data_IF_537782145795
#
_entry.id   IF_537782145795
#
_cell.length_a   1.000
_cell.length_b   1.000
_cell.length_c   1.000
_cell.angle_alpha   90.00
_cell.angle_beta   90.00
_cell.angle_gamma   90.00
#
_symmetry.space_group_name_H-M   'P 1'
#
loop_
_entity.id
_entity.type
_entity.pdbx_description
1 polymer ?
#
# COMPACT_ATOMS: atom_id res chain seq x y z
N UNK A 1 79.73 -42.02 25.49
CA UNK A 1 79.61 -43.62 25.38
C UNK A 1 78.38 -44.22 26.22
N UNK A 2 77.33 -44.46 25.38
CA UNK A 2 76.60 -45.64 26.00
C UNK A 2 75.38 -45.30 26.84
N UNK A 3 74.05 -45.56 26.80
CA UNK A 3 73.16 -46.63 26.08
C UNK A 3 71.44 -46.06 26.05
N UNK A 4 71.15 -45.52 25.19
CA UNK A 4 69.84 -47.04 24.49
C UNK A 4 69.22 -47.40 25.75
N UNK A 5 67.43 -46.80 26.00
CA UNK A 5 66.41 -47.63 25.91
C UNK A 5 64.87 -47.12 26.33
N UNK A 6 63.86 -47.73 25.27
CA UNK A 6 62.59 -47.44 25.67
C UNK A 6 62.03 -47.52 26.62
N UNK A 7 61.04 -46.22 27.11
CA UNK A 7 59.54 -46.93 27.43
C UNK A 7 58.71 -46.43 26.68
N UNK A 8 57.90 -46.93 26.46
CA UNK A 8 56.20 -46.75 25.46
C UNK A 8 55.46 -46.56 26.14
N UNK A 9 54.26 -45.77 26.39
CA UNK A 9 53.05 -45.38 27.44
C UNK A 9 52.51 -43.93 27.37
N UNK A 10 51.21 -44.20 27.15
CA UNK A 10 50.24 -43.00 27.19
C UNK A 10 50.50 -41.99 26.36
N UNK A 11 49.34 -41.85 25.37
CA UNK A 11 48.54 -40.68 24.61
C UNK A 11 47.62 -40.42 25.88
N UNK A 12 48.16 -39.20 26.75
CA UNK A 12 46.84 -39.15 27.23
C UNK A 12 46.33 -37.31 26.51
N UNK A 13 45.17 -38.05 25.48
CA UNK A 13 44.38 -37.05 24.80
C UNK A 13 43.38 -36.43 25.94
N UNK A 14 43.80 -35.38 25.67
CA UNK A 14 43.02 -34.06 26.69
C UNK A 14 41.95 -33.45 25.37
N UNK A 15 40.59 -33.68 25.69
CA UNK A 15 39.97 -33.50 24.97
C UNK A 15 38.69 -32.20 25.62
N UNK A 16 39.40 -31.00 25.45
CA UNK A 16 38.87 -29.76 25.93
C UNK A 16 37.67 -30.04 25.44
N UNK A 17 36.46 -30.39 25.35
CA UNK A 17 35.25 -29.70 24.25
C UNK A 17 34.58 -28.60 25.19
N UNK A 18 35.23 -27.52 24.84
CA UNK A 18 34.66 -26.29 25.15
C UNK A 18 33.17 -26.57 24.22
N UNK A 19 32.09 -26.74 24.50
CA UNK A 19 30.61 -26.60 23.53
C UNK A 19 30.34 -24.91 23.27
N UNK A 20 31.35 -24.58 21.97
CA UNK A 20 30.56 -23.30 21.32
C UNK A 20 28.67 -23.37 21.18
N UNK A 21 28.28 -23.11 22.96
CA UNK A 21 27.20 -22.21 23.14
C UNK A 21 27.39 -20.99 22.36
N UNK A 22 27.42 -20.51 21.16
CA UNK A 22 27.21 -18.64 20.88
C UNK A 22 26.40 -18.71 19.45
N UNK A 23 25.90 -19.51 19.26
CA UNK A 23 24.44 -19.12 18.00
C UNK A 23 23.13 -18.59 18.04
N UNK A 24 23.01 -18.16 19.23
CA UNK A 24 21.41 -18.02 19.22
C UNK A 24 21.55 -16.51 19.61
N UNK A 25 22.58 -15.23 20.47
CA UNK A 25 22.88 -14.34 20.73
C UNK A 25 22.73 -13.34 19.60
N UNK A 26 23.52 -13.55 18.55
CA UNK A 26 23.61 -12.38 17.68
C UNK A 26 22.35 -12.08 16.73
N UNK A 27 21.54 -12.77 17.10
CA UNK A 27 20.25 -12.72 15.82
C UNK A 27 19.27 -11.91 16.63
N UNK A 28 19.17 -12.41 17.70
CA UNK A 28 17.85 -11.68 18.96
C UNK A 28 18.64 -9.89 19.10
N UNK A 29 20.12 -9.60 18.69
CA UNK A 29 20.20 -7.92 18.82
C UNK A 29 20.10 -7.61 17.91
N UNK A 30 19.81 -8.67 16.71
CA UNK A 30 19.90 -7.65 14.99
C UNK A 30 18.41 -7.29 14.92
N UNK A 31 17.37 -7.72 15.48
CA UNK A 31 16.01 -8.20 15.68
C UNK A 31 15.43 -6.66 16.51
N UNK A 32 16.14 -6.76 17.51
CA UNK A 32 15.96 -5.33 18.02
C UNK A 32 16.52 -4.43 17.67
N UNK A 33 17.76 -3.95 17.56
CA UNK A 33 18.21 -3.25 16.34
C UNK A 33 17.26 -2.80 15.11
N UNK A 34 16.96 -3.39 14.38
CA UNK A 34 15.98 -3.22 13.51
C UNK A 34 14.45 -2.63 13.70
N UNK A 35 13.85 -3.44 15.08
CA UNK A 35 12.82 -2.42 15.29
C UNK A 35 13.04 -1.49 15.85
N UNK A 36 14.27 -0.99 16.59
CA UNK A 36 14.67 0.41 17.40
C UNK A 36 14.37 1.30 16.10
N UNK A 37 15.01 0.95 14.84
CA UNK A 37 15.34 1.85 13.46
C UNK A 37 13.97 2.27 13.07
N UNK A 38 13.31 1.00 13.07
CA UNK A 38 11.57 1.29 12.58
C UNK A 38 10.88 1.69 13.60
N UNK A 39 10.99 1.71 14.68
CA UNK A 39 10.63 2.98 15.64
C UNK A 39 10.91 3.82 15.73
N UNK A 40 12.16 4.67 15.63
CA UNK A 40 12.59 5.76 15.41
C UNK A 40 12.17 6.42 14.41
N UNK A 41 12.17 5.83 13.09
CA UNK A 41 11.98 6.15 11.59
C UNK A 41 10.52 6.80 11.77
N UNK A 42 9.59 5.70 12.76
CA UNK A 42 8.02 6.23 13.16
C UNK A 42 7.75 7.17 13.77
N UNK A 43 8.36 7.76 14.53
CA UNK A 43 7.99 8.83 15.20
C UNK A 43 8.99 10.02 14.89
N UNK A 44 10.04 9.77 13.51
CA UNK A 44 10.46 11.16 12.78
C UNK A 44 9.49 11.11 12.03
N UNK A 45 8.30 10.63 11.58
CA UNK A 45 7.03 10.19 10.40
C UNK A 45 7.63 10.36 9.44
N UNK A 46 8.92 8.85 9.00
CA UNK A 46 9.17 8.24 7.91
C UNK A 46 8.48 7.49 7.72
N UNK A 47 7.00 7.30 7.54
CA UNK A 47 6.16 6.32 7.75
C UNK A 47 7.04 5.18 6.54
N UNK A 48 7.30 5.31 5.29
CA UNK A 48 7.62 4.39 4.35
C UNK A 48 8.95 3.80 5.18
N UNK A 49 10.08 4.43 5.43
CA UNK A 49 11.21 3.48 6.28
C UNK A 49 11.06 2.67 7.12
N UNK A 50 9.90 3.18 8.18
CA UNK A 50 9.33 2.50 9.68
C UNK A 50 8.61 1.09 8.83
N UNK A 51 7.55 1.50 7.61
CA UNK A 51 6.67 0.03 7.53
C UNK A 51 7.85 -1.14 6.88
N UNK A 52 9.05 -0.83 6.30
CA UNK A 52 9.91 -1.46 5.43
C UNK A 52 10.91 -2.54 6.64
N UNK A 53 11.12 -1.32 8.01
CA UNK A 53 12.07 -2.38 9.00
C UNK A 53 10.97 -2.83 9.18
N UNK A 54 9.83 -2.28 10.07
CA UNK A 54 8.99 -3.01 10.88
C UNK A 54 8.41 -4.65 10.44
N UNK A 55 7.79 -4.74 9.29
CA UNK A 55 8.06 -5.69 8.40
C UNK A 55 8.85 -6.80 8.11
N UNK A 56 10.23 -6.37 8.28
CA UNK A 56 11.48 -7.16 8.47
C UNK A 56 11.52 -7.78 9.71
N UNK A 57 11.10 -7.08 10.89
CA UNK A 57 11.17 -7.59 12.53
C UNK A 57 9.75 -8.91 12.29
N UNK A 58 8.87 -8.27 11.84
CA UNK A 58 7.28 -9.27 11.41
C UNK A 58 7.56 -10.55 11.12
N UNK A 59 8.41 -10.66 9.89
CA UNK A 59 8.84 -11.34 9.44
C UNK A 59 9.96 -12.64 10.34
N UNK A 60 10.75 -12.03 10.78
CA UNK A 60 11.91 -12.55 11.76
C UNK A 60 11.06 -13.01 12.96
N UNK A 61 10.24 -12.39 13.58
CA UNK A 61 9.53 -12.77 14.79
C UNK A 61 8.21 -12.09 14.68
N UNK A 62 7.06 -13.46 14.17
CA UNK A 62 5.78 -12.78 13.72
C UNK A 62 4.72 -12.66 15.25
N UNK A 63 5.59 -13.04 16.56
CA UNK A 63 4.77 -12.98 17.89
C UNK A 63 5.24 -11.86 18.47
N UNK A 64 6.22 -10.91 17.67
CA UNK A 64 6.14 -9.07 18.28
C UNK A 64 5.04 -8.37 18.54
N UNK A 65 4.88 -8.36 19.56
CA UNK A 65 2.89 -7.85 20.05
C UNK A 65 3.59 -6.23 19.60
N UNK A 66 5.18 -5.48 19.79
CA UNK A 66 4.94 -4.20 19.43
C UNK A 66 5.11 -4.01 17.92
N UNK A 67 5.51 -4.75 17.31
CA UNK A 67 5.79 -4.37 15.92
C UNK A 67 4.47 -4.60 15.14
N UNK A 68 3.22 -5.64 15.57
CA UNK A 68 2.41 -5.55 15.13
C UNK A 68 1.84 -4.06 15.37
N UNK A 69 1.64 -3.80 16.38
CA UNK A 69 0.57 -2.29 17.28
C UNK A 69 1.11 -1.42 16.26
N UNK A 70 2.56 -1.33 16.26
CA UNK A 70 3.06 -0.15 14.88
C UNK A 70 2.63 -0.30 13.62
N UNK A 71 2.94 -1.61 13.04
CA UNK A 71 2.35 -1.72 11.78
C UNK A 71 0.87 -1.55 11.43
N UNK A 72 0.04 -1.80 12.58
CA UNK A 72 -1.05 -1.76 12.59
C UNK A 72 -1.37 -0.34 12.05
N UNK A 73 -0.82 0.28 13.15
CA UNK A 73 -1.19 2.14 13.20
C UNK A 73 -0.06 2.53 11.74
N UNK A 74 0.69 2.06 11.83
CA UNK A 74 1.24 2.88 10.19
C UNK A 74 0.72 2.34 9.11
N UNK A 75 -0.37 0.82 8.72
CA UNK A 75 -1.20 0.79 7.77
C UNK A 75 -1.82 1.32 7.86
N UNK A 76 -2.64 1.98 8.93
CA UNK A 76 -4.08 3.00 9.32
C UNK A 76 -3.66 4.45 8.73
N UNK A 77 -2.15 4.78 9.04
CA UNK A 77 -1.62 5.79 8.86
C UNK A 77 -1.46 5.93 6.88
N UNK A 78 -1.21 5.33 6.76
CA UNK A 78 -0.52 5.17 4.80
C UNK A 78 -1.44 4.43 4.34
N UNK A 79 -3.03 4.02 4.87
CA UNK A 79 -4.06 3.47 4.18
C UNK A 79 -3.77 4.42 3.33
N UNK A 80 -3.94 4.92 1.85
CA UNK A 80 -3.62 5.57 1.15
C UNK A 80 -4.25 6.68 0.57
N UNK A 81 -4.26 8.01 1.35
CA UNK A 81 -5.11 8.79 1.20
C UNK A 81 -4.06 9.67 -0.25
N UNK A 82 -5.34 9.85 -1.36
CA UNK A 82 -4.65 10.45 -2.56
C UNK A 82 -3.80 9.70 -3.95
N UNK A 83 -3.19 8.55 -2.92
CA UNK A 83 -2.07 7.59 -4.00
C UNK A 83 -2.95 6.54 -4.35
N UNK A 84 -3.61 5.54 -3.73
CA UNK A 84 -4.40 4.28 -4.20
C UNK A 84 -5.08 4.42 -4.92
N UNK A 85 -6.11 5.00 -4.66
CA UNK A 85 -7.87 5.11 -5.12
C UNK A 85 -7.53 5.36 -6.60
N UNK A 86 -6.88 6.57 -6.61
CA UNK A 86 -6.35 7.11 -8.32
C UNK A 86 -5.50 5.75 -8.87
N UNK A 87 -4.67 5.73 -8.64
CA UNK A 87 -3.79 4.26 -9.44
C UNK A 87 -4.58 3.30 -9.19
N UNK A 88 -5.27 2.77 -8.49
CA UNK A 88 -6.45 1.41 -8.50
C UNK A 88 -7.49 2.24 -9.74
N UNK A 89 -7.89 2.84 -10.12
CA UNK A 89 -8.68 3.21 -11.15
C UNK A 89 -8.12 3.22 -12.38
N UNK A 90 -6.82 4.26 -12.67
CA UNK A 90 -5.70 4.85 -13.64
C UNK A 90 -5.78 3.13 -14.22
N UNK A 91 -5.43 1.98 -13.22
CA UNK A 91 -5.36 0.77 -14.20
C UNK A 91 -6.68 0.40 -15.01
N UNK A 92 -7.45 0.60 -14.66
CA UNK A 92 -9.07 -0.02 -15.51
C UNK A 92 -9.08 0.72 -16.65
N UNK A 93 -8.33 -0.48 -17.50
CA UNK A 93 -8.96 0.66 -19.07
C UNK A 93 -10.52 0.19 -19.47
N UNK A 94 -11.05 1.63 -20.15
CA UNK A 94 -12.64 1.11 -20.47
C UNK A 94 -12.25 1.69 -21.65
N UNK A 95 -12.75 -0.14 -22.64
CA UNK A 95 -12.49 -0.34 -24.17
C UNK A 95 -13.94 0.61 -24.91
N UNK A 96 -14.87 0.87 -24.51
CA UNK A 96 -15.76 1.68 -24.98
C UNK A 96 -16.61 2.67 -24.14
N UNK A 97 -16.81 3.50 -23.87
CA UNK A 97 -17.67 4.87 -23.39
C UNK A 97 -18.56 5.68 -24.29
N UNK A 98 -20.01 5.32 -23.99
CA UNK A 98 -20.85 6.27 -25.34
C UNK A 98 -22.64 6.56 -24.54
N UNK A 99 -22.28 7.72 -24.28
CA UNK A 99 -23.36 8.24 -23.31
C UNK A 99 -24.11 9.79 -24.44
N UNK A 100 -25.32 9.19 -24.32
CA UNK A 100 -26.04 10.42 -24.87
C UNK A 100 -27.41 11.11 -24.16
N UNK A 101 -26.92 12.22 -24.41
CA UNK A 101 -28.31 13.36 -23.48
C UNK A 101 -28.38 12.72 -22.22
N UNK A 102 -27.39 12.21 -21.23
CA UNK A 102 -27.56 11.35 -20.17
C UNK A 102 -27.34 12.82 -19.21
N UNK A 103 -27.54 12.57 -17.90
CA UNK A 103 -27.50 13.37 -16.41
C UNK A 103 -26.23 12.71 -16.28
N UNK A 104 -25.43 13.64 -15.47
CA UNK A 104 -23.82 13.35 -14.93
C UNK A 104 -24.25 12.01 -13.68
N UNK A 105 -25.40 12.10 -12.95
CA UNK A 105 -25.58 11.15 -12.13
C UNK A 105 -26.03 9.78 -12.69
N UNK A 106 -26.74 9.65 -14.03
CA UNK A 106 -27.04 8.36 -14.73
C UNK A 106 -25.43 8.13 -15.83
N UNK A 107 -24.47 9.16 -16.00
CA UNK A 107 -23.60 8.68 -16.88
C UNK A 107 -22.34 8.34 -15.42
N UNK A 108 -22.48 8.36 -14.05
CA UNK A 108 -21.45 8.04 -12.99
C UNK A 108 -22.20 6.70 -13.00
N UNK A 109 -23.32 6.13 -12.93
CA UNK A 109 -23.95 4.83 -12.49
C UNK A 109 -23.50 4.01 -13.65
N UNK A 110 -23.77 4.43 -14.90
CA UNK A 110 -23.04 4.06 -16.16
C UNK A 110 -21.41 3.33 -15.94
N UNK A 111 -20.59 4.80 -15.57
CA UNK A 111 -19.33 4.34 -15.05
C UNK A 111 -18.83 3.09 -14.14
N UNK A 112 -19.86 3.35 -13.05
CA UNK A 112 -19.46 2.40 -12.27
C UNK A 112 -20.09 0.54 -12.98
N UNK A 113 -20.77 0.64 -14.01
CA UNK A 113 -21.36 -0.59 -14.65
C UNK A 113 -20.28 -1.23 -15.66
N UNK A 114 -19.57 -0.17 -15.93
CA UNK A 114 -18.43 -0.10 -17.19
C UNK A 114 -17.08 -0.63 -16.58
N UNK A 115 -16.98 0.24 -15.53
CA UNK A 115 -15.58 -0.75 -14.68
C UNK A 115 -16.03 -2.18 -14.10
N UNK A 116 -17.14 -1.99 -13.33
CA UNK A 116 -17.46 -3.57 -13.03
C UNK A 116 -17.60 -4.94 -14.15
N UNK A 117 -17.80 -4.05 -15.13
CA UNK A 117 -17.38 -5.11 -16.68
C UNK A 117 -16.22 -5.36 -17.13
N UNK A 118 -15.09 -4.24 -17.13
CA UNK A 118 -14.36 -4.15 -17.41
C UNK A 118 -13.42 -4.84 -16.41
N UNK A 119 -13.33 -5.25 -15.20
CA UNK A 119 -12.91 -5.60 -14.52
C UNK A 119 -13.09 -6.83 -13.53
N UNK A 120 -13.75 -7.42 -13.88
CA UNK A 120 -15.22 -8.32 -14.24
C UNK A 120 -15.30 -8.53 -12.28
N UNK A 121 -15.85 -7.31 -11.96
CA UNK A 121 -16.57 -6.88 -10.58
C UNK A 121 -15.10 -6.68 -9.21
N UNK A 122 -13.57 -6.64 -9.60
CA UNK A 122 -12.87 -6.32 -8.96
C UNK A 122 -12.87 -4.77 -8.44
N UNK A 123 -13.22 -3.65 -9.27
CA UNK A 123 -13.30 -2.20 -9.04
C UNK A 123 -14.54 -2.16 -9.79
N UNK A 124 -15.19 -1.28 -8.25
CA UNK A 124 -16.37 -0.30 -8.79
C UNK A 124 -16.30 0.57 -8.01
N UNK A 125 -15.99 1.53 -8.79
CA UNK A 125 -15.86 3.06 -8.14
C UNK A 125 -16.96 4.00 -7.26
N UNK A 126 -16.48 3.82 -6.52
CA UNK A 126 -17.07 4.99 -5.28
C UNK A 126 -17.25 6.49 -5.53
N UNK A 127 -18.40 6.93 -6.58
CA UNK A 127 -18.19 8.82 -6.48
C UNK A 127 -19.59 8.90 -6.09
N UNK A 128 -19.11 10.19 -5.34
CA UNK A 128 -19.86 11.31 -4.68
C UNK A 128 -20.22 12.52 -5.24
N UNK A 129 -21.73 12.55 -5.56
CA UNK A 129 -21.78 14.37 -6.39
C UNK A 129 -21.81 15.42 -4.99
N UNK A 130 -21.16 15.84 -4.66
CA UNK A 130 -21.70 17.16 -3.08
C UNK A 130 -22.41 18.04 -3.80
N UNK A 131 -22.44 18.58 -4.80
CA UNK A 131 -23.53 19.85 -5.30
C UNK A 131 -24.41 19.02 -6.14
N UNK A 132 -25.67 18.75 -5.47
CA UNK A 132 -27.47 18.97 -5.98
C UNK A 132 -27.35 19.33 -7.04
N UNK A 133 -27.08 20.23 -7.73
CA UNK A 133 -26.97 21.19 -9.00
C UNK A 133 -25.87 20.77 -10.41
N UNK A 134 -25.01 19.96 -10.42
CA UNK A 134 -24.52 19.27 -10.76
C UNK A 134 -25.37 17.60 -11.37
N UNK A 135 -25.78 17.20 -10.48
CA UNK A 135 -26.14 15.76 -10.93
C UNK A 135 -27.45 15.77 -12.22
N UNK A 136 -28.21 16.89 -12.45
CA UNK A 136 -28.79 17.10 -12.92
C UNK A 136 -28.05 17.60 -14.87
N UNK A 137 -26.80 17.89 -14.32
CA UNK A 137 -26.27 18.37 -15.70
C UNK A 137 -26.28 16.99 -17.00
N UNK A 138 -26.95 18.14 -18.20
CA UNK A 138 -26.74 16.79 -19.10
C UNK A 138 -25.08 17.12 -20.17
N UNK A 139 -25.35 15.34 -20.37
CA UNK A 139 -23.83 15.45 -21.26
C UNK A 139 -23.95 14.31 -22.30
N UNK A 140 -23.15 14.02 -23.43
CA UNK A 140 -22.80 13.29 -24.17
C UNK A 140 -21.77 12.81 -24.40
N UNK A 141 -21.17 11.98 -24.45
CA UNK A 141 -19.74 11.84 -25.03
C UNK A 141 -19.55 10.25 -25.59
N UNK A 142 -18.66 9.94 -26.29
CA UNK A 142 -18.21 9.25 -27.17
C UNK A 142 -16.64 8.78 -26.73
N UNK A 143 -15.90 7.83 -26.10
CA UNK A 143 -14.54 7.66 -25.81
C UNK A 143 -14.57 6.41 -25.74
N UNK A 144 -13.02 6.06 -26.03
CA UNK A 144 -12.76 4.83 -26.43
C UNK A 144 -11.09 4.58 -25.85
N UNK A 145 -10.99 3.36 -25.31
CA UNK A 145 -9.51 2.87 -24.96
C UNK A 145 -8.40 3.82 -23.96
N UNK A 146 -9.36 4.21 -22.50
CA UNK A 146 -8.80 4.74 -21.49
C UNK A 146 -9.01 4.63 -20.64
N UNK A 147 -7.97 5.22 -19.18
CA UNK A 147 -8.33 5.34 -17.88
C UNK A 147 -9.53 5.20 -17.41
N UNK A 148 -10.15 4.68 -16.86
CA UNK A 148 -11.20 5.32 -15.62
C UNK A 148 -10.66 6.44 -15.31
N UNK A 149 -9.79 6.75 -14.61
CA UNK A 149 -9.66 8.44 -14.27
C UNK A 149 -9.79 9.38 -15.11
N UNK A 150 -9.61 9.32 -16.43
CA UNK A 150 -9.28 10.27 -17.40
C UNK A 150 -11.24 10.34 -18.02
N UNK A 151 -11.09 8.95 -17.89
CA UNK A 151 -13.28 9.33 -17.90
C UNK A 151 -14.07 9.93 -16.80
N UNK A 152 -13.22 9.83 -15.62
CA UNK A 152 -14.16 10.74 -14.51
C UNK A 152 -13.50 12.11 -14.41
N UNK A 153 -12.40 12.56 -15.22
CA UNK A 153 -12.16 13.80 -15.58
C UNK A 153 -13.03 14.58 -16.33
N UNK A 154 -13.48 13.44 -17.79
CA UNK A 154 -13.98 13.97 -18.88
C UNK A 154 -15.45 14.02 -18.08
N UNK A 155 -15.86 13.58 -17.65
CA UNK A 155 -17.22 14.12 -16.41
C UNK A 155 -17.10 15.08 -15.95
N UNK A 156 -16.81 14.95 -15.37
CA UNK A 156 -16.34 16.72 -14.37
C UNK A 156 -16.06 17.75 -15.60
N UNK A 157 -15.00 17.66 -16.22
CA UNK A 157 -15.02 18.79 -17.27
C UNK A 157 -16.27 19.25 -17.91
N UNK A 158 -17.11 17.93 -18.28
CA UNK A 158 -18.50 18.70 -19.02
C UNK A 158 -19.52 18.99 -18.12
N UNK A 159 -19.57 18.95 -17.02
CA UNK A 159 -20.25 19.07 -15.89
C UNK A 159 -20.16 20.58 -15.09
N UNK A 160 -19.11 20.68 -15.93
CA UNK A 160 -18.68 22.15 -15.20
C UNK A 160 -18.12 21.79 -13.20
N UNK A 161 -17.58 20.77 -13.08
CA UNK A 161 -17.11 20.18 -11.99
C UNK A 161 -15.49 20.14 -11.64
N UNK A 162 -15.06 20.21 -10.90
CA UNK A 162 -14.00 19.64 -10.15
C UNK A 162 -14.08 18.39 -9.28
N UNK A 163 -12.82 17.00 -9.49
CA UNK A 163 -12.96 15.83 -8.95
C UNK A 163 -11.94 16.04 -7.56
N UNK A 164 -11.82 15.15 -6.62
CA UNK A 164 -11.09 15.34 -5.54
C UNK A 164 -11.64 13.56 -5.54
N UNK A 165 -10.01 13.18 -5.41
CA UNK A 165 -9.74 11.61 -5.04
C UNK A 165 -9.81 11.90 -3.33
N UNK A 166 -11.04 11.29 -2.75
CA UNK A 166 -10.56 10.97 -1.34
C UNK A 166 -10.01 9.07 -0.99
N UNK A 167 -9.86 9.10 -0.01
CA UNK A 167 -9.18 7.78 0.79
C UNK A 167 -10.03 6.45 0.22
N UNK A 168 -11.68 6.71 0.48
CA UNK A 168 -12.52 5.83 -0.31
C UNK A 168 -13.67 6.15 -1.44
N UNK A 169 -13.32 7.43 -1.85
CA UNK A 169 -14.20 8.15 -3.10
C UNK A 169 -13.84 8.86 -4.00
N UNK A 170 -14.60 9.30 -4.92
CA UNK A 170 -14.19 10.92 -6.47
C UNK A 170 -15.32 11.04 -5.79
N UNK A 171 -15.17 12.49 -5.34
CA UNK A 171 -16.06 13.41 -5.01
C UNK A 171 -16.01 14.10 -6.00
N UNK A 172 -17.54 14.96 -6.72
CA UNK A 172 -17.71 15.87 -7.56
C UNK A 172 -18.12 16.89 -6.81
N UNK A 173 -17.36 18.37 -7.39
CA UNK A 173 -17.74 19.07 -6.13
C UNK A 173 -18.05 20.59 -7.65
N UNK A 174 -18.72 21.48 -7.16
CA UNK A 174 -18.96 22.50 -8.20
C UNK A 174 -17.59 23.48 -8.53
N UNK A 175 -16.99 23.61 -9.94
CA UNK A 175 -16.01 24.62 -10.22
C UNK A 175 -15.92 25.73 -9.25
N UNK A 176 -17.40 26.58 -9.40
CA UNK A 176 -17.44 28.02 -9.09
C UNK A 176 -17.27 27.93 -7.31
N UNK A 177 -17.87 26.60 -6.52
CA UNK A 177 -17.63 26.69 -5.37
C UNK A 177 -16.15 26.56 -4.47
N UNK A 178 -15.13 26.46 -5.23
CA UNK A 178 -14.12 26.25 -4.97
C UNK A 178 -13.35 27.21 -5.15
N UNK A 179 -13.85 28.82 -5.62
CA UNK A 179 -13.19 30.02 -5.28
C UNK A 179 -13.91 31.13 -4.31
N UNK A 180 -13.51 30.60 -2.95
CA UNK A 180 -13.34 31.50 -2.32
C UNK A 180 -12.65 30.87 -0.59
#
# INVERSE_FOLDING_TARGET
>A
MKSILHRVGVRLAVIIVVAACAGSAFAADDINQIFQMGRAAYYKGDMETAYQLLTQVEARNPKHFETKALLAQIRSQMKPGTGSLKRSYESVILPKIEFSDVTLAEAIEGLRSLSKSATGGKVMPNILIKDQDLAGKTLSLNLRNLPLTDAIQYLADMAGARTVYDKHAVIFTSAATVSN
#
